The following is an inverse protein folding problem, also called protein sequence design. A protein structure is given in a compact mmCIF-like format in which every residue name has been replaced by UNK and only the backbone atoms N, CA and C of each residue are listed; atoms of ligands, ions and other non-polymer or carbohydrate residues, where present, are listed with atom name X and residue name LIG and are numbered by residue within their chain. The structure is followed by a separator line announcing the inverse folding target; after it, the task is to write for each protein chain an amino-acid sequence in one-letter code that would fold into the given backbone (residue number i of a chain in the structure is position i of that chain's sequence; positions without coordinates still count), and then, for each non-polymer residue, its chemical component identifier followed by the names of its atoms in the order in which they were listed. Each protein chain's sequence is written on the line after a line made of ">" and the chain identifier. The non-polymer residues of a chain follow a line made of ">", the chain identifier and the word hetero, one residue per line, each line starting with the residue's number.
data_IF_170957729616
#
_entry.id   IF_170957729616
#
_cell.length_a   1.000
_cell.length_b   1.000
_cell.length_c   1.000
_cell.angle_alpha   90.00
_cell.angle_beta   90.00
_cell.angle_gamma   90.00
#
_symmetry.space_group_name_H-M   'P 1'
#
loop_
_entity.id
_entity.type
_entity.pdbx_description
1 polymer ?
#
# COMPACT_ATOMS: atom_id res chain seq x y z
N UNK A 1 -0.85 -6.49 16.01
CA UNK A 1 -1.89 -5.46 14.98
C UNK A 1 -2.05 -5.86 13.97
N UNK A 2 -3.38 -5.95 13.39
CA UNK A 2 -3.57 -6.38 11.95
C UNK A 2 -2.63 -5.00 11.49
N UNK A 3 -2.15 -5.99 10.30
CA UNK A 3 -1.08 -4.87 9.19
C UNK A 3 -1.90 -4.84 7.98
N UNK A 4 -1.26 -3.62 7.33
CA UNK A 4 -1.79 -3.16 5.78
C UNK A 4 -0.32 -2.69 5.30
N UNK A 5 0.05 -2.66 4.18
CA UNK A 5 0.62 -2.39 3.22
C UNK A 5 0.48 -1.78 1.72
N UNK A 6 0.98 -0.66 1.34
CA UNK A 6 0.62 -0.63 0.25
C UNK A 6 1.85 0.59 -0.76
N UNK A 7 2.29 -0.25 -1.75
CA UNK A 7 2.83 0.28 -2.64
C UNK A 7 2.86 1.56 -3.54
N UNK A 8 2.73 2.36 -3.85
CA UNK A 8 1.89 3.94 -4.52
C UNK A 8 2.82 4.55 -5.20
N UNK A 9 2.58 4.94 -6.86
CA UNK A 9 3.47 6.25 -7.30
C UNK A 9 2.44 7.36 -6.88
N UNK A 10 3.92 8.01 -6.28
CA UNK A 10 3.14 9.60 -5.42
C UNK A 10 2.80 10.46 -6.92
N UNK A 11 1.43 11.07 -6.48
CA UNK A 11 1.21 11.67 -7.42
C UNK A 11 1.49 13.24 -7.01
N UNK A 12 1.14 13.77 -8.12
CA UNK A 12 1.67 15.78 -7.61
C UNK A 12 1.16 15.98 -6.83
N UNK A 13 -0.33 16.10 -6.45
CA UNK A 13 -1.24 16.33 -5.23
C UNK A 13 -1.23 15.16 -4.81
N UNK A 14 -0.61 15.12 -3.50
CA UNK A 14 -0.72 14.03 -2.79
C UNK A 14 -1.14 14.58 -0.95
N UNK A 15 -1.46 15.46 -0.97
CA UNK A 15 -1.87 15.98 0.18
C UNK A 15 -2.81 15.56 1.09
N UNK A 16 -4.08 14.81 0.51
CA UNK A 16 -4.85 14.09 0.92
C UNK A 16 -4.42 12.81 1.29
N UNK A 17 -3.54 12.19 0.43
CA UNK A 17 -3.18 11.22 1.08
C UNK A 17 -1.97 11.00 2.23
N UNK A 18 -1.18 12.14 2.52
CA UNK A 18 -0.63 12.35 3.49
C UNK A 18 -1.41 12.84 5.03
N UNK A 19 -2.52 13.56 4.76
CA UNK A 19 -4.08 13.26 5.83
C UNK A 19 -4.06 12.12 6.30
N UNK A 20 -4.78 11.01 5.18
CA UNK A 20 -4.81 10.00 5.85
C UNK A 20 -4.26 9.04 6.27
N UNK A 21 -2.77 9.04 5.92
CA UNK A 21 -1.90 8.09 6.22
C UNK A 21 -1.33 8.69 7.56
N UNK A 22 -1.15 10.22 8.14
CA UNK A 22 -0.90 10.65 9.48
C UNK A 22 -2.40 10.60 10.69
N UNK A 23 -2.95 10.46 10.08
CA UNK A 23 -4.21 9.96 10.98
C UNK A 23 -4.19 8.60 11.45
N UNK A 24 -3.51 7.43 10.50
CA UNK A 24 -3.33 5.89 10.51
C UNK A 24 -2.38 5.87 11.38
N UNK A 25 -1.35 7.07 11.91
CA UNK A 25 -0.27 6.84 12.33
C UNK A 25 0.97 5.99 10.82
N UNK A 26 0.46 6.14 9.75
CA UNK A 26 1.52 5.18 8.75
C UNK A 26 2.96 5.30 9.15
N UNK A 27 3.58 4.11 8.91
CA UNK A 27 5.17 4.44 8.68
C UNK A 27 5.65 4.00 7.00
N UNK A 28 6.57 5.06 6.67
CA UNK A 28 6.31 5.38 5.06
C UNK A 28 7.90 5.15 4.77
N UNK A 29 8.19 4.26 3.74
CA UNK A 29 9.48 4.06 3.75
C UNK A 29 10.59 3.87 4.66
N UNK A 30 10.25 2.96 6.00
CA UNK A 30 10.64 2.64 6.76
C UNK A 30 10.99 3.15 8.32
N UNK A 31 10.48 4.72 8.13
CA UNK A 31 10.49 5.95 8.60
C UNK A 31 9.04 6.02 9.43
N UNK A 32 9.17 5.80 10.79
CA UNK A 32 8.03 5.33 11.71
C UNK A 32 7.96 6.57 12.37
N UNK A 33 6.47 7.42 13.22
CA UNK A 33 6.37 8.12 13.57
C UNK A 33 6.08 9.30 13.03
N UNK A 34 6.24 9.09 12.07
CA UNK A 34 6.20 10.68 10.67
C UNK A 34 4.36 11.23 10.99
N UNK A 35 4.46 12.48 11.21
CA UNK A 35 3.49 12.91 11.53
C UNK A 35 2.73 13.61 10.40
N UNK A 36 1.93 14.17 9.73
CA UNK A 36 1.11 14.50 8.92
C UNK A 36 1.99 15.69 7.90
N UNK A 37 2.49 16.33 8.43
CA UNK A 37 3.10 17.34 8.02
C UNK A 37 4.81 17.29 7.36
N UNK A 38 5.04 16.09 8.13
CA UNK A 38 6.09 15.31 7.90
C UNK A 38 5.89 14.43 6.62
N UNK A 39 4.76 13.20 6.88
CA UNK A 39 4.34 12.38 5.45
C UNK A 39 4.21 13.67 4.86
N UNK A 40 3.46 14.62 4.64
CA UNK A 40 3.41 15.78 3.37
C UNK A 40 4.09 16.23 2.47
N UNK A 41 5.90 17.04 3.48
CA UNK A 41 6.95 17.32 2.75
C UNK A 41 7.53 16.01 2.46
N UNK A 42 7.74 14.94 3.01
CA UNK A 42 7.93 13.59 2.03
C UNK A 42 7.40 12.90 1.07
N UNK A 43 6.61 12.87 0.45
CA UNK A 43 5.60 12.25 -0.48
C UNK A 43 5.75 14.03 -1.67
N UNK A 44 5.82 15.48 -1.05
CA UNK A 44 5.89 16.48 -1.97
C UNK A 44 7.60 16.59 -2.61
N UNK A 45 8.46 15.89 -1.89
CA UNK A 45 9.65 15.81 -2.28
C UNK A 45 10.13 14.54 -3.68
N UNK A 46 9.32 13.48 -3.43
CA UNK A 46 8.99 12.80 -4.16
C UNK A 46 8.37 12.65 -5.63
N UNK A 47 7.74 13.43 -6.12
CA UNK A 47 6.43 13.13 -6.56
C UNK A 47 6.87 12.25 -8.08
N UNK A 48 5.93 11.04 -8.54
CA UNK A 48 6.41 9.91 -9.29
C UNK A 48 7.24 8.88 -8.98
N UNK A 49 7.89 8.95 -7.97
CA UNK A 49 8.16 8.10 -7.65
C UNK A 49 7.76 6.84 -7.03
N UNK A 50 7.82 5.49 -6.40
CA UNK A 50 7.15 4.62 -5.71
C UNK A 50 7.59 4.27 -4.08
N UNK A 51 6.45 4.56 -2.86
CA UNK A 51 6.63 4.92 -1.85
C UNK A 51 5.51 3.73 -1.29
N UNK A 52 6.44 3.19 -0.02
CA UNK A 52 5.70 1.61 0.60
C UNK A 52 5.07 2.79 2.43
N UNK A 53 3.26 2.61 2.08
CA UNK A 53 3.20 3.17 3.31
C UNK A 53 2.72 1.74 4.32
N UNK A 54 2.74 1.46 5.71
CA UNK A 54 2.28 0.52 6.63
C UNK A 54 1.29 1.27 7.35
N UNK A 55 0.54 0.51 7.75
CA UNK A 55 -0.30 0.94 8.75
C UNK A 55 -0.73 -0.48 9.62
N UNK A 56 -0.38 -0.25 10.95
CA UNK A 56 -0.87 -1.24 11.87
C UNK A 56 -1.98 -0.29 12.93
N UNK A 57 -3.84 -1.38 12.52
CA UNK A 57 -4.51 -0.73 12.72
C UNK A 57 -5.40 -2.08 13.27
N UNK A 58 -6.38 -1.72 14.09
CA UNK A 58 -7.46 -2.58 14.76
C UNK A 58 -8.20 -2.67 13.31
N UNK A 59 -8.42 -2.16 12.46
CA UNK A 59 -9.24 -1.75 11.40
C UNK A 59 -7.90 -1.48 10.28
N UNK A 60 -6.93 -2.14 9.51
CA UNK A 60 -6.14 -1.83 8.86
C UNK A 60 -7.23 -1.77 7.12
N UNK A 61 -8.40 -2.18 7.26
CA UNK A 61 -8.73 -2.36 5.77
C UNK A 61 -8.91 -0.37 5.80
N UNK A 62 -9.87 -0.04 6.26
CA UNK A 62 -10.36 1.38 6.06
C UNK A 62 -9.18 2.51 5.59
N UNK A 63 -7.90 2.77 6.46
CA UNK A 63 -7.22 3.40 5.82
C UNK A 63 -6.31 3.19 4.22
N UNK A 64 -5.82 1.52 4.13
CA UNK A 64 -5.33 1.59 2.65
C UNK A 64 -6.97 1.51 1.34
N UNK A 65 -8.12 1.55 1.90
CA UNK A 65 -9.07 1.44 1.20
C UNK A 65 -9.57 3.12 0.72
N UNK A 66 -9.19 4.36 1.61
CA UNK A 66 -9.24 5.69 1.43
C UNK A 66 -7.97 5.64 0.84
N UNK A 67 -6.78 5.51 0.70
CA UNK A 67 -5.35 5.74 0.36
C UNK A 67 -5.74 5.31 -1.63
N UNK A 68 -5.96 4.28 -1.25
CA UNK A 68 -6.58 3.55 -2.71
C UNK A 68 -7.50 4.34 -3.70
N UNK A 69 -8.53 4.80 -2.88
CA UNK A 69 -9.44 5.68 -3.54
C UNK A 69 -9.06 6.97 -3.60
N UNK A 70 -8.40 7.31 -3.55
CA UNK A 70 -8.08 9.01 -3.63
C UNK A 70 -6.49 8.76 -4.76
N UNK A 71 -5.50 7.32 -5.02
CA UNK A 71 -4.90 6.86 -6.02
C UNK A 71 -5.72 7.13 -6.93
N UNK A 72 -7.04 6.48 -6.92
CA UNK A 72 -7.81 5.84 -8.28
C UNK A 72 -8.17 7.57 -9.06
N UNK A 73 -8.57 8.33 -7.90
CA UNK A 73 -8.92 9.72 -8.60
C UNK A 73 -7.29 10.64 -9.25
N UNK A 74 -6.19 9.85 -9.02
CA UNK A 74 -5.20 10.39 -9.74
C UNK A 74 -4.46 9.88 -10.84
N UNK A 75 -5.04 8.93 -11.01
CA UNK A 75 -4.60 7.64 -12.32
C UNK A 75 -3.12 7.18 -11.64
N UNK A 76 -2.68 7.08 -10.47
CA UNK A 76 -1.12 6.33 -9.87
C UNK A 76 -1.71 4.56 -9.69
N UNK A 77 -0.52 4.46 -9.80
CA UNK A 77 -0.53 3.12 -10.09
C UNK A 77 -0.07 2.46 -8.42
N UNK A 78 -0.82 1.24 -8.07
CA UNK A 78 -0.57 0.63 -6.57
C UNK A 78 -0.85 -0.77 -6.46
N UNK A 79 -0.58 -0.63 -5.55
CA UNK A 79 -0.35 -2.51 -5.33
C UNK A 79 -0.72 -2.16 -3.43
N UNK A 80 -1.83 -2.88 -2.81
CA UNK A 80 -2.46 -2.87 -1.41
C UNK A 80 -2.70 -4.45 -0.63
N UNK A 81 -2.20 -4.35 0.54
CA UNK A 81 -2.60 -5.87 0.95
C UNK A 81 -3.12 -5.90 1.85
N UNK A 82 -3.58 -6.41 2.35
CA UNK A 82 -4.48 -6.05 4.41
C UNK A 82 -3.98 -7.36 4.66
N UNK A 83 -3.93 -7.57 5.80
CA UNK A 83 -3.91 -8.81 6.92
C UNK A 83 -4.97 -9.31 7.39
N UNK A 84 -5.42 -10.67 7.51
CA UNK A 84 -6.74 -10.92 7.97
C UNK A 84 -6.70 -10.24 9.68
N UNK A 85 -8.33 -9.93 9.61
CA UNK A 85 -8.28 -9.26 11.15
C UNK A 85 -9.57 -9.65 11.34
N UNK A 86 -9.95 -9.16 12.67
CA UNK A 86 -11.04 -9.78 13.30
C UNK A 86 -12.04 -8.16 13.38
N UNK A 87 -13.14 -7.96 12.96
CA UNK A 87 -13.72 -6.91 12.63
C UNK A 87 -14.61 -6.50 14.42
N UNK A 88 -13.96 -6.28 15.23
CA UNK A 88 -14.34 -5.55 16.90
C UNK A 88 -15.89 -5.44 16.82
N UNK A 89 -16.45 -4.69 15.84
CA UNK A 89 -18.22 -3.89 16.44
C UNK A 89 -18.79 -5.04 15.50
N UNK A 90 -18.39 -5.70 14.90
CA UNK A 90 -19.68 -6.99 14.05
C UNK A 90 -18.96 -8.11 14.92
N UNK A 91 -17.75 -8.58 15.44
CA UNK A 91 -17.48 -9.82 15.86
C UNK A 91 -16.69 -10.71 14.46
N UNK A 92 -17.10 -9.84 13.23
CA UNK A 92 -16.72 -11.02 12.09
C UNK A 92 -15.15 -11.13 11.83
N UNK A 93 -14.91 -12.28 11.22
CA UNK A 93 -13.50 -12.45 10.56
C UNK A 93 -13.25 -11.83 9.46
N UNK A 94 -12.30 -10.94 8.80
CA UNK A 94 -12.38 -10.39 7.74
C UNK A 94 -10.99 -11.25 7.21
N UNK A 95 -11.05 -12.12 6.07
CA UNK A 95 -9.82 -12.92 5.40
C UNK A 95 -8.65 -11.45 4.83
N UNK A 96 -7.79 -11.75 4.35
CA UNK A 96 -6.83 -11.00 3.53
C UNK A 96 -6.85 -10.29 2.49
N UNK A 97 -6.79 -9.14 2.21
CA UNK A 97 -7.36 -9.05 0.78
C UNK A 97 -6.29 -7.73 -0.02
N UNK A 98 -6.42 -8.18 -1.43
CA UNK A 98 -5.48 -7.70 -1.90
C UNK A 98 -6.43 -6.19 -2.73
N UNK A 99 -5.67 -5.27 -2.79
CA UNK A 99 -6.17 -4.19 -4.17
C UNK A 99 -4.99 -3.79 -4.56
N UNK A 100 -5.60 -3.42 -5.84
CA UNK A 100 -4.49 -3.40 -7.19
C UNK A 100 -5.19 -2.33 -8.30
N UNK A 101 -4.57 -1.32 -9.05
CA UNK A 101 -4.30 -0.76 -9.98
C UNK A 101 -2.70 -0.79 -10.43
N UNK A 102 -2.36 -1.57 -11.40
CA UNK A 102 -0.68 -1.86 -11.60
C UNK A 102 -0.74 -0.65 -12.80
N UNK A 103 -1.80 -0.10 -13.63
CA UNK A 103 -0.98 0.62 -14.65
C UNK A 103 -1.90 2.05 -14.12
N UNK A 104 -2.68 2.36 -12.97
CA UNK A 104 -3.24 3.80 -12.75
C UNK A 104 -4.35 4.30 -13.87
N UNK A 105 -5.02 3.02 -14.18
CA UNK A 105 -6.03 3.35 -15.35
C UNK A 105 -7.58 3.44 -14.14
N UNK A 106 -7.34 3.67 -13.36
CA UNK A 106 -8.77 3.50 -12.61
C UNK A 106 -9.41 1.86 -12.36
N UNK A 107 -8.97 1.13 -13.02
CA UNK A 107 -9.70 -0.09 -12.84
C UNK A 107 -9.46 -1.03 -11.62
N UNK A 108 -9.75 -0.59 -10.81
CA UNK A 108 -9.21 -1.13 -9.42
C UNK A 108 -9.77 -2.85 -9.67
N UNK A 109 -8.32 -3.76 -9.30
CA UNK A 109 -8.99 -5.03 -9.25
C UNK A 109 -8.68 -5.40 -7.38
N UNK A 110 -9.97 -5.56 -6.73
CA UNK A 110 -10.30 -6.29 -5.12
C UNK A 110 -10.50 -7.36 -4.99
N UNK A 111 -9.73 -8.17 -4.08
CA UNK A 111 -9.79 -9.45 -4.08
C UNK A 111 -9.51 -10.05 -2.36
N UNK A 112 -10.58 -10.96 -2.06
CA UNK A 112 -9.87 -12.02 -0.43
C UNK A 112 -8.59 -12.45 -1.08
N UNK A 113 -7.86 -12.83 0.14
CA UNK A 113 -7.37 -13.64 0.48
C UNK A 113 -7.14 -14.81 1.27
N UNK A 114 -7.45 -16.05 0.93
CA UNK A 114 -7.85 -16.92 1.82
C UNK A 114 -6.87 -17.53 3.29
N UNK A 115 -6.06 -16.32 3.61
CA UNK A 115 -5.06 -16.77 4.99
C UNK A 115 -5.67 -16.51 6.14
N UNK A 116 -5.32 -16.62 7.14
CA UNK A 116 -5.81 -16.98 8.30
C UNK A 116 -5.02 -15.86 9.31
N UNK A 117 -3.86 -15.48 8.89
CA UNK A 117 -3.17 -14.43 9.45
C UNK A 117 -2.06 -15.05 8.49
N UNK A 118 -1.06 -13.73 8.00
CA UNK A 118 0.13 -13.38 7.48
C UNK A 118 0.97 -12.01 7.33
N UNK A 119 2.10 -12.39 7.36
CA UNK A 119 2.77 -10.79 6.62
C UNK A 119 2.83 -10.96 5.46
N UNK A 120 1.87 -10.11 4.46
CA UNK A 120 1.68 -10.22 3.42
C UNK A 120 2.40 -9.32 2.82
N UNK A 121 3.35 -10.00 2.30
CA UNK A 121 4.15 -9.39 1.26
C UNK A 121 4.00 -8.95 -0.38
N UNK A 122 4.44 -7.76 -0.77
CA UNK A 122 3.83 -6.90 -1.69
C UNK A 122 4.39 -7.86 -2.72
N UNK A 123 4.52 -9.27 -3.53
CA UNK A 123 4.99 -10.17 -4.45
C UNK A 123 4.19 -10.79 -4.91
N UNK A 124 4.85 -11.65 -6.12
CA UNK A 124 3.88 -12.84 -6.80
C UNK A 124 3.11 -13.84 -6.15
N UNK A 125 3.84 -14.12 -5.33
CA UNK A 125 3.37 -14.96 -4.06
C UNK A 125 2.17 -14.66 -3.16
N UNK A 126 1.96 -13.78 -3.03
CA UNK A 126 0.80 -12.77 -2.68
C UNK A 126 -0.47 -12.40 -3.79
N UNK A 127 -0.08 -12.41 -4.66
CA UNK A 127 -1.05 -12.48 -6.03
C UNK A 127 -1.30 -13.47 -6.52
N UNK A 128 -1.02 -14.47 -6.60
CA UNK A 128 -0.90 -15.91 -6.59
C UNK A 128 -1.62 -16.82 -5.68
N UNK A 129 -1.85 -16.24 -4.74
CA UNK A 129 -2.48 -16.50 -3.11
C UNK A 129 -4.10 -16.09 -3.45
N UNK A 130 -4.20 -14.55 -3.75
CA UNK A 130 -5.63 -14.25 -4.91
C UNK A 130 -6.03 -14.53 -5.44
N UNK A 131 -5.86 -15.85 -6.50
CA UNK A 131 -6.28 -16.63 -7.50
C UNK A 131 -5.86 -15.32 -8.64
N UNK A 132 -4.89 -14.60 -8.72
CA UNK A 132 -4.24 -14.09 -10.10
C UNK A 132 -3.57 -15.64 -11.05
N UNK A 133 -3.91 -15.98 -12.11
CA UNK A 133 -2.54 -16.74 -13.25
C UNK A 133 -1.36 -16.12 -12.88
N UNK A 134 -0.55 -17.32 -12.15
CA UNK A 134 0.68 -17.00 -12.13
C UNK A 134 1.65 -16.04 -13.21
N UNK A 135 1.20 -16.07 -14.63
CA UNK A 135 1.92 -15.21 -15.45
C UNK A 135 1.26 -13.34 -15.55
N UNK A 136 0.45 -13.47 -14.87
CA UNK A 136 -0.23 -12.30 -14.53
C UNK A 136 0.62 -11.74 -13.40
N UNK A 137 0.46 -12.37 -12.60
CA UNK A 137 1.29 -12.05 -10.66
C UNK A 137 2.35 -11.25 -11.51
N UNK A 138 3.44 -12.51 -11.99
CA UNK A 138 4.47 -12.34 -12.60
C UNK A 138 4.99 -10.78 -12.98
N UNK A 139 3.87 -10.33 -14.10
CA UNK A 139 4.12 -9.43 -14.68
C UNK A 139 3.79 -7.92 -13.75
N UNK A 140 2.46 -8.18 -12.84
CA UNK A 140 2.32 -6.37 -11.99
C UNK A 140 3.31 -6.88 -10.76
N UNK A 141 3.61 -8.01 -9.86
CA UNK A 141 5.25 -8.28 -9.52
C UNK A 141 6.44 -7.02 -10.08
N UNK A 142 6.54 -7.47 -11.31
CA UNK A 142 7.79 -7.01 -11.72
C UNK A 142 7.68 -5.82 -12.29
N UNK A 143 6.60 -5.10 -12.69
CA UNK A 143 6.09 -3.57 -12.59
C UNK A 143 6.43 -3.01 -11.49
N UNK A 144 6.04 -3.60 -10.14
CA UNK A 144 6.62 -3.46 -9.24
C UNK A 144 7.74 -2.65 -8.35
N UNK A 145 8.31 -3.82 -8.87
CA UNK A 145 9.70 -4.19 -8.38
C UNK A 145 10.97 -3.21 -9.78
N UNK A 146 10.41 -3.43 -10.29
CA UNK A 146 11.39 -2.27 -11.62
C UNK A 146 10.92 -0.83 -10.72
N UNK A 147 10.00 -0.58 -10.29
CA UNK A 147 9.44 0.60 -9.44
C UNK A 147 10.46 1.31 -8.87
N UNK A 148 10.60 0.07 -7.68
CA UNK A 148 11.35 -0.26 -6.72
C UNK A 148 13.20 0.10 -6.77
N UNK A 149 13.26 -0.74 -7.62
CA UNK A 149 14.88 -0.46 -8.16
C UNK A 149 15.26 1.15 -9.06
N UNK A 150 14.45 1.46 -9.52
CA UNK A 150 14.23 2.60 -10.29
C UNK A 150 14.32 4.16 -8.85
N UNK A 151 14.26 3.35 -7.61
CA UNK A 151 14.19 4.62 -6.81
C UNK A 151 15.51 5.03 -7.03
N UNK A 152 15.97 6.48 -6.74
CA UNK A 152 17.20 7.10 -6.39
C UNK A 152 17.52 6.57 -4.95
N UNK A 153 18.88 5.88 -4.58
CA UNK A 153 19.82 5.47 -3.47
C UNK A 153 19.70 6.58 -2.98
N UNK A 154 18.50 7.41 -2.22
CA UNK A 154 18.88 8.84 -1.19
C UNK A 154 19.96 7.99 -0.22
N UNK A 155 21.11 8.36 -0.31
CA UNK A 155 22.28 7.60 0.80
C UNK A 155 21.68 8.15 1.83
N UNK A 156 21.25 7.17 2.66
CA UNK A 156 21.29 7.54 4.08
C UNK A 156 22.45 7.25 5.18
N UNK A 157 22.66 9.02 5.38
CA UNK A 157 23.58 8.83 6.16
C UNK A 157 23.83 7.50 7.19
N UNK A 158 24.93 6.75 7.19
CA UNK A 158 25.02 6.25 8.62
C UNK A 158 25.80 7.02 9.85
N UNK A 159 24.58 7.04 10.89
CA UNK A 159 25.94 7.69 11.71
C UNK A 159 27.03 6.98 12.17
#
# INVERSE_FOLDING_TARGET
>A
MPRSRILFTVPADAGRISDVLGEAGATVDDREGMDHDEIAAHLASVPGETVEAIVEDDDPLTPIHDVAGLLDGTGCAYFGVVDAFQERSRGMRVLGRLLLDPDGSGNRIEKPIPWEHGEPDLDARTLEAAGMERAEAKRVDEVFRARLDARPRTATPRP
#
